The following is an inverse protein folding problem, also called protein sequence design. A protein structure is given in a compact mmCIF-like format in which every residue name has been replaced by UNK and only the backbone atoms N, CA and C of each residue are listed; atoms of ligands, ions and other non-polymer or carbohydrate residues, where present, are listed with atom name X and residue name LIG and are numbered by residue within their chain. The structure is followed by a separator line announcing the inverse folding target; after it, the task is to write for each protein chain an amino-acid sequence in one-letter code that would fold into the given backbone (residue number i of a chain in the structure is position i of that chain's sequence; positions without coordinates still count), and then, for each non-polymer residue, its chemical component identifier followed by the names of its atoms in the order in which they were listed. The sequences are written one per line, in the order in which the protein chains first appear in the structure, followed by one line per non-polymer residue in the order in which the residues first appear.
data_IF_981540186957
#
_entry.id   IF_981540186957
#
_cell.length_a   1.000
_cell.length_b   1.000
_cell.length_c   1.000
_cell.angle_alpha   90.00
_cell.angle_beta   90.00
_cell.angle_gamma   90.00
#
_symmetry.space_group_name_H-M   'P 1'
#
loop_
_entity.id
_entity.type
_entity.pdbx_description
1 polymer ?
#
# COMPACT_ATOMS: atom_id res chain seq x y z
N UNK A 1 1.77 9.48 -23.63
CA UNK A 1 2.23 8.07 -22.98
C UNK A 1 3.23 7.99 -23.59
N UNK A 2 3.42 8.05 -25.22
CA UNK A 2 4.57 8.23 -25.83
C UNK A 2 5.46 8.60 -25.23
N UNK A 3 5.77 10.07 -25.15
CA UNK A 3 6.78 11.01 -24.76
C UNK A 3 7.77 10.34 -23.47
N UNK A 4 7.11 9.66 -22.37
CA UNK A 4 7.31 9.65 -21.50
C UNK A 4 7.77 8.18 -21.40
N UNK A 5 7.56 7.32 -22.44
CA UNK A 5 8.54 5.64 -22.65
C UNK A 5 8.90 6.05 -23.80
N UNK A 6 10.58 5.30 -23.11
CA UNK A 6 10.42 3.97 -22.18
C UNK A 6 11.22 4.67 -20.43
N UNK A 7 11.11 6.08 -20.71
CA UNK A 7 11.74 6.61 -19.87
C UNK A 7 11.26 6.92 -18.21
N UNK A 8 10.14 6.66 -18.22
CA UNK A 8 8.72 6.36 -17.14
C UNK A 8 8.66 4.34 -17.36
N UNK A 9 8.80 3.52 -16.14
CA UNK A 9 8.14 2.14 -16.26
C UNK A 9 6.59 2.44 -15.78
N UNK A 10 6.07 2.25 -16.80
CA UNK A 10 4.46 2.47 -16.72
C UNK A 10 4.05 0.90 -16.99
N UNK A 11 3.86 0.45 -15.83
CA UNK A 11 3.04 -1.06 -15.52
C UNK A 11 1.64 -1.06 -15.57
N UNK A 12 0.77 -0.14 -16.24
CA UNK A 12 -0.21 -0.04 -15.95
C UNK A 12 -1.59 1.01 -16.21
N UNK A 13 -2.39 0.98 -16.74
CA UNK A 13 -3.28 2.09 -17.19
C UNK A 13 -4.94 1.83 -17.10
N UNK A 14 -5.14 2.93 -16.00
CA UNK A 14 -6.51 2.94 -15.19
C UNK A 14 -7.26 3.34 -16.61
N UNK A 15 -8.48 2.76 -17.13
CA UNK A 15 -9.53 3.50 -18.05
C UNK A 15 -10.53 3.58 -17.56
N UNK A 16 -10.61 5.12 -17.04
CA UNK A 16 -11.64 5.49 -15.82
C UNK A 16 -11.60 5.03 -14.82
N UNK A 17 -12.24 5.98 -13.09
CA UNK A 17 -12.34 6.07 -12.30
C UNK A 17 -13.90 5.84 -12.03
N UNK A 18 -14.44 5.11 -11.14
CA UNK A 18 -15.69 5.01 -10.65
C UNK A 18 -17.36 4.97 -12.00
N UNK A 19 -17.02 4.75 -12.73
CA UNK A 19 -17.52 5.03 -13.87
C UNK A 19 -18.18 4.50 -13.81
N UNK A 20 -18.58 2.97 -13.19
CA UNK A 20 -19.96 2.12 -12.95
C UNK A 20 -21.05 2.46 -12.00
N UNK A 21 -20.60 3.05 -11.11
CA UNK A 21 -21.16 4.01 -9.87
C UNK A 21 -21.38 5.63 -9.98
N UNK A 22 -21.30 5.83 -11.63
CA UNK A 22 -21.19 7.23 -11.65
C UNK A 22 -22.95 7.80 -11.95
N UNK A 23 -23.45 6.62 -12.62
CA UNK A 23 -24.91 6.87 -13.08
C UNK A 23 -24.81 7.21 -14.53
N UNK A 24 -24.08 8.03 -15.02
CA UNK A 24 -23.89 7.70 -16.59
C UNK A 24 -23.69 6.61 -17.36
N UNK A 25 -24.84 6.19 -17.85
CA UNK A 25 -24.76 4.89 -18.88
C UNK A 25 -24.03 5.02 -20.32
N UNK A 26 -23.89 6.61 -20.82
CA UNK A 26 -23.26 6.90 -21.60
C UNK A 26 -21.83 6.51 -21.53
N UNK A 27 -21.31 7.02 -20.22
CA UNK A 27 -20.16 6.16 -19.96
C UNK A 27 -19.80 4.92 -19.81
N UNK A 28 -20.38 4.83 -18.83
CA UNK A 28 -20.74 2.92 -19.11
C UNK A 28 -20.57 2.21 -20.15
N UNK A 29 -21.21 2.65 -21.25
CA UNK A 29 -21.45 1.63 -22.83
C UNK A 29 -20.15 1.85 -23.30
N UNK A 30 -19.49 3.43 -23.44
CA UNK A 30 -17.78 3.24 -23.96
C UNK A 30 -17.36 3.01 -23.20
N UNK A 31 -16.68 2.30 -21.90
CA UNK A 31 -15.82 1.85 -21.15
C UNK A 31 -15.05 0.63 -22.24
N UNK A 32 -15.93 -0.59 -22.36
CA UNK A 32 -15.38 -1.44 -23.34
C UNK A 32 -14.36 -0.88 -24.69
N UNK A 33 -14.82 0.28 -25.28
CA UNK A 33 -14.42 0.63 -26.04
C UNK A 33 -13.42 1.59 -26.05
N UNK A 34 -13.31 2.28 -25.10
CA UNK A 34 -11.91 3.25 -24.48
C UNK A 34 -11.01 2.17 -23.74
N UNK A 35 -11.22 0.90 -23.57
CA UNK A 35 -10.31 0.40 -23.16
C UNK A 35 -9.43 -0.93 -24.33
N UNK A 36 -10.35 -1.34 -25.40
CA UNK A 36 -9.77 -1.42 -26.47
C UNK A 36 -8.93 -0.27 -27.71
N UNK A 37 -9.24 1.04 -27.43
CA UNK A 37 -8.50 1.77 -27.96
C UNK A 37 -7.30 2.61 -27.38
N UNK A 38 -7.06 1.63 -26.20
CA UNK A 38 -5.68 1.61 -25.50
C UNK A 38 -4.76 0.34 -25.27
N UNK A 39 -4.92 -0.59 -26.68
CA UNK A 39 -4.86 -2.15 -26.79
C UNK A 39 -3.18 -2.08 -26.85
N UNK A 40 -2.33 -1.66 -26.89
CA UNK A 40 -0.91 -1.21 -27.01
C UNK A 40 -0.27 -1.85 -25.41
N UNK A 41 -1.19 -2.04 -24.16
CA UNK A 41 -0.29 -1.73 -23.20
C UNK A 41 -1.63 -2.18 -22.04
N UNK A 42 -1.29 -2.73 -21.18
CA UNK A 42 -1.40 -3.55 -20.18
C UNK A 42 -2.92 -2.20 -19.32
N UNK A 43 -4.29 -2.50 -19.60
CA UNK A 43 -5.42 -2.07 -19.85
C UNK A 43 -6.45 -2.45 -18.83
N UNK A 44 -6.57 -1.44 -17.58
CA UNK A 44 -7.07 -1.51 -16.43
C UNK A 44 -8.89 -1.29 -17.09
N UNK A 45 -9.89 -1.89 -15.91
CA UNK A 45 -11.06 -1.67 -15.82
C UNK A 45 -11.32 -1.33 -14.11
N UNK A 46 -11.66 -0.65 -13.63
CA UNK A 46 -12.32 -0.30 -12.59
C UNK A 46 -13.49 -0.98 -12.12
N UNK A 47 -13.58 -1.12 -10.60
CA UNK A 47 -14.87 -1.55 -10.07
C UNK A 47 -14.53 -1.03 -8.67
N UNK A 48 -15.84 -0.19 -8.11
CA UNK A 48 -16.02 -0.03 -6.55
C UNK A 48 -16.61 -1.25 -6.40
N UNK A 49 -16.14 -1.42 -5.08
CA UNK A 49 -17.21 -2.27 -4.07
C UNK A 49 -18.87 -2.60 -4.35
N UNK A 50 -19.47 -1.46 -4.46
CA UNK A 50 -21.08 -1.30 -4.74
C UNK A 50 -21.10 -1.76 -6.14
N UNK A 51 -20.44 -2.26 -6.80
CA UNK A 51 -20.78 -3.17 -8.49
C UNK A 51 -21.17 -4.57 -7.59
N UNK A 52 -21.14 -4.85 -6.30
CA UNK A 52 -21.20 -6.30 -5.93
C UNK A 52 -22.29 -5.84 -4.98
N UNK A 53 -23.29 -7.11 -5.20
CA UNK A 53 -24.75 -6.56 -4.30
C UNK A 53 -24.83 -7.58 -3.23
N UNK A 54 -24.42 -8.59 -3.11
CA UNK A 54 -24.11 -9.38 -1.64
C UNK A 54 -23.15 -9.83 -1.35
N UNK A 55 -22.56 -9.63 -0.25
CA UNK A 55 -21.16 -9.63 0.77
C UNK A 55 -21.42 -10.49 1.90
N UNK A 56 -22.55 -10.73 2.21
CA UNK A 56 -22.62 -11.37 3.43
C UNK A 56 -22.08 -12.48 4.21
N UNK A 57 -21.28 -13.13 3.48
CA UNK A 57 -20.49 -13.68 3.31
C UNK A 57 -19.25 -13.80 1.58
N UNK A 58 -17.83 -14.09 1.99
CA UNK A 58 -16.83 -13.49 1.01
C UNK A 58 -16.93 -14.94 -0.23
N UNK A 59 -18.31 -16.26 0.39
CA UNK A 59 -18.22 -16.68 -0.92
C UNK A 59 -19.66 -16.90 -1.39
N UNK A 60 -20.38 -15.50 -0.99
CA UNK A 60 -21.66 -15.12 -2.20
C UNK A 60 -21.39 -13.76 -2.54
N UNK A 61 -20.24 -13.52 -3.04
CA UNK A 61 -19.77 -12.39 -3.53
C UNK A 61 -20.47 -12.51 -5.49
N UNK A 62 -20.91 -11.27 -5.91
CA UNK A 62 -21.70 -11.18 -7.04
C UNK A 62 -22.01 -9.88 -7.93
N UNK A 63 -21.95 -9.61 -8.98
CA UNK A 63 -22.15 -8.97 -9.55
C UNK A 63 -23.27 -8.38 -9.36
N UNK A 64 -24.64 -6.92 -9.64
CA UNK A 64 -25.46 -6.97 -9.67
C UNK A 64 -25.51 -7.18 -11.06
N UNK A 65 -26.38 -7.82 -11.43
CA UNK A 65 -27.13 -8.17 -12.76
C UNK A 65 -27.29 -7.04 -13.67
N UNK A 66 -27.83 -6.18 -13.42
CA UNK A 66 -28.02 -4.74 -14.07
C UNK A 66 -26.56 -4.50 -15.08
N UNK A 67 -25.38 -5.07 -14.30
CA UNK A 67 -23.93 -5.12 -14.92
C UNK A 67 -23.50 -6.01 -15.89
N UNK A 68 -23.83 -7.33 -15.44
CA UNK A 68 -23.46 -8.34 -15.56
C UNK A 68 -22.78 -8.49 -17.36
N UNK A 69 -23.71 -7.99 -18.31
CA UNK A 69 -22.85 -8.19 -19.52
C UNK A 69 -22.07 -7.56 -19.53
N UNK A 70 -21.94 -6.01 -19.62
CA UNK A 70 -20.85 -5.32 -19.43
C UNK A 70 -19.66 -5.57 -18.90
N UNK A 71 -20.07 -6.48 -17.84
CA UNK A 71 -18.52 -7.12 -16.83
C UNK A 71 -18.10 -7.99 -17.78
N UNK A 72 -18.96 -9.01 -18.12
CA UNK A 72 -18.82 -9.69 -19.13
C UNK A 72 -17.97 -9.37 -20.43
N UNK A 73 -18.18 -8.36 -20.41
CA UNK A 73 -17.55 -8.09 -21.97
C UNK A 73 -16.37 -7.21 -21.48
N UNK A 74 -15.59 -6.34 -20.38
CA UNK A 74 -14.81 -5.93 -20.03
C UNK A 74 -13.91 -7.35 -19.38
N UNK A 75 -14.03 -8.37 -18.57
CA UNK A 75 -13.67 -9.26 -18.21
C UNK A 75 -13.24 -10.52 -19.57
N UNK A 76 -14.09 -10.59 -20.10
CA UNK A 76 -13.25 -11.25 -21.77
C UNK A 76 -12.31 -10.10 -22.18
N UNK A 77 -12.20 -8.58 -22.28
CA UNK A 77 -10.98 -8.25 -22.82
C UNK A 77 -9.86 -8.02 -21.85
N UNK A 78 -9.90 -8.00 -20.63
CA UNK A 78 -8.86 -8.54 -19.27
C UNK A 78 -8.09 -9.59 -19.49
N UNK A 79 -8.82 -10.64 -19.52
CA UNK A 79 -8.67 -11.95 -19.54
C UNK A 79 -7.69 -12.05 -21.10
N UNK A 80 -8.48 -11.36 -22.19
CA UNK A 80 -7.34 -11.64 -23.66
C UNK A 80 -6.12 -10.72 -23.76
N UNK A 81 -5.94 -9.68 -22.58
CA UNK A 81 -4.68 -9.20 -22.61
C UNK A 81 -3.92 -9.29 -21.73
N UNK A 82 -4.24 -10.22 -21.02
CA UNK A 82 -4.06 -10.42 -19.59
C UNK A 82 -3.78 -9.22 -18.46
N UNK A 83 -4.40 -8.59 -18.63
CA UNK A 83 -4.87 -7.36 -18.00
C UNK A 83 -5.45 -7.74 -16.77
N UNK A 84 -4.92 -7.73 -15.63
CA UNK A 84 -5.66 -7.72 -13.99
C UNK A 84 -7.12 -7.00 -14.17
N UNK A 85 -8.01 -7.37 -12.84
CA UNK A 85 -9.25 -6.48 -12.77
C UNK A 85 -8.65 -5.71 -11.45
N UNK A 86 -9.00 -4.78 -11.33
CA UNK A 86 -8.88 -3.39 -10.05
C UNK A 86 -9.91 -2.94 -9.22
N UNK A 87 -9.45 -3.38 -8.22
CA UNK A 87 -10.68 -2.95 -7.28
C UNK A 87 -10.00 -2.51 -6.07
N UNK A 88 -11.48 -1.47 -5.43
CA UNK A 88 -11.12 -0.21 -4.58
C UNK A 88 -11.55 -0.77 -3.00
N UNK A 89 -10.83 -1.82 -2.21
CA UNK A 89 -11.88 -2.11 -0.97
C UNK A 89 -11.31 -1.22 -0.06
N UNK A 90 -12.33 -0.51 0.81
CA UNK A 90 -12.48 0.37 1.82
C UNK A 90 -13.06 -0.37 2.99
N UNK A 91 -11.96 -1.25 3.61
CA UNK A 91 -12.95 -1.62 4.23
C UNK A 91 -13.58 -0.42 6.06
N UNK A 92 -12.65 0.74 6.09
CA UNK A 92 -13.44 1.75 6.70
C UNK A 92 -14.67 2.50 6.41
N UNK A 93 -15.41 2.26 5.19
CA UNK A 93 -16.86 2.45 5.04
C UNK A 93 -17.94 1.50 5.61
N UNK A 94 -17.56 0.33 5.63
CA UNK A 94 -18.26 -0.85 6.12
C UNK A 94 -18.38 -0.63 8.06
N UNK A 95 -16.76 -0.43 8.34
CA UNK A 95 -16.68 -0.30 9.88
C UNK A 95 -17.47 1.46 10.30
N UNK A 96 -17.59 2.69 9.32
CA UNK A 96 -18.25 3.10 9.64
C UNK A 96 -19.78 2.79 9.91
N UNK A 97 -20.04 2.21 9.31
CA UNK A 97 -21.91 1.86 9.11
C UNK A 97 -22.01 0.48 10.07
N UNK A 98 -20.91 0.12 10.95
CA UNK A 98 -21.21 -1.31 11.65
C UNK A 98 -19.89 -1.19 12.49
N UNK A 99 -19.76 -0.23 14.02
CA UNK A 99 -18.50 -0.07 14.30
C UNK A 99 -18.34 -1.34 15.22
N UNK A 100 -18.52 -2.51 15.08
CA UNK A 100 -18.21 -3.75 16.23
C UNK A 100 -16.87 -3.66 15.84
N UNK A 101 -15.90 -4.38 16.93
CA UNK A 101 -14.69 -4.98 16.80
C UNK A 101 -14.69 -5.61 15.66
N UNK A 102 -15.27 -6.55 15.35
CA UNK A 102 -15.00 -7.31 14.15
C UNK A 102 -14.91 -7.02 12.89
N UNK A 103 -15.70 -5.88 12.87
CA UNK A 103 -15.20 -4.64 11.28
C UNK A 103 -14.17 -4.21 11.24
N UNK A 104 -13.77 -3.62 12.56
CA UNK A 104 -11.94 -3.41 12.55
C UNK A 104 -11.03 -4.27 12.66
N UNK A 105 -11.11 -5.51 13.10
CA UNK A 105 -9.99 -6.27 12.98
C UNK A 105 -9.57 -6.86 12.19
N UNK A 106 -9.49 -6.71 10.72
CA UNK A 106 -8.60 -7.57 9.61
C UNK A 106 -9.40 -8.33 8.73
N UNK A 107 -10.26 -8.50 9.34
CA UNK A 107 -11.75 -9.43 7.64
C UNK A 107 -12.28 -8.73 6.86
N UNK A 108 -12.03 -7.49 6.84
CA UNK A 108 -12.53 -6.61 5.32
C UNK A 108 -11.75 -6.84 4.38
N UNK A 109 -10.69 -6.71 4.24
CA UNK A 109 -9.72 -6.59 3.37
C UNK A 109 -9.41 -8.08 2.43
N UNK A 110 -9.25 -9.43 3.15
CA UNK A 110 -9.04 -10.32 2.43
C UNK A 110 -10.52 -10.92 1.88
N UNK A 111 -11.56 -10.87 3.20
CA UNK A 111 -12.88 -10.87 2.45
C UNK A 111 -13.81 -10.50 1.72
N UNK A 112 -13.48 -9.08 1.28
CA UNK A 112 -13.40 -8.01 -0.26
C UNK A 112 -12.80 -8.68 -1.61
N UNK A 113 -11.40 -8.69 -1.28
CA UNK A 113 -10.75 -9.51 -2.70
C UNK A 113 -11.36 -10.82 -2.79
N UNK A 114 -11.35 -12.15 -1.71
CA UNK A 114 -12.28 -13.23 -1.90
C UNK A 114 -13.06 -13.48 -2.33
N UNK A 115 -14.34 -12.15 -2.29
CA UNK A 115 -15.61 -12.28 -2.51
C UNK A 115 -15.63 -11.32 -4.20
N UNK A 116 -14.83 -10.97 -4.64
CA UNK A 116 -14.62 -10.41 -6.01
C UNK A 116 -14.27 -11.72 -6.84
N UNK A 117 -12.85 -12.40 -6.24
CA UNK A 117 -12.78 -13.38 -6.56
C UNK A 117 -13.52 -14.76 -7.30
N UNK A 118 -14.53 -14.98 -6.35
CA UNK A 118 -15.51 -15.53 -5.96
C UNK A 118 -16.88 -15.29 -7.53
N UNK A 119 -17.06 -13.66 -6.98
CA UNK A 119 -17.64 -13.28 -8.21
C UNK A 119 -17.11 -13.32 -9.66
N UNK A 120 -15.62 -13.38 -9.88
CA UNK A 120 -15.33 -13.56 -10.79
C UNK A 120 -15.28 -14.92 -11.76
N UNK A 121 -14.82 -15.84 -10.68
CA UNK A 121 -15.31 -17.11 -11.01
C UNK A 121 -16.59 -17.69 -11.43
N UNK A 122 -17.47 -16.85 -10.71
CA UNK A 122 -18.83 -17.19 -11.03
C UNK A 122 -19.52 -16.99 -12.26
N UNK A 123 -18.57 -16.13 -12.83
CA UNK A 123 -19.27 -15.53 -14.64
C UNK A 123 -18.35 -16.04 -15.53
N UNK A 124 -17.27 -17.32 -15.54
CA UNK A 124 -16.23 -18.02 -15.83
C UNK A 124 -14.85 -17.05 -16.04
N UNK A 125 -14.64 -15.84 -15.32
CA UNK A 125 -13.34 -15.48 -14.88
C UNK A 125 -12.48 -15.49 -14.04
N UNK A 126 -12.33 -16.58 -13.91
CA UNK A 126 -11.55 -17.16 -12.74
C UNK A 126 -9.83 -16.88 -12.37
N UNK A 127 -9.56 -16.94 -13.85
CA UNK A 127 -7.64 -16.30 -14.18
C UNK A 127 -7.38 -15.28 -14.45
N UNK A 128 -8.44 -14.43 -14.15
CA UNK A 128 -8.24 -12.67 -14.19
C UNK A 128 -7.77 -12.87 -12.78
N UNK A 129 -6.06 -11.94 -12.95
CA UNK A 129 -5.86 -11.30 -11.48
C UNK A 129 -6.27 -10.44 -11.34
N UNK A 130 -6.32 -10.10 -9.80
CA UNK A 130 -7.05 -9.01 -9.26
C UNK A 130 -5.49 -8.26 -8.49
N UNK A 131 -6.16 -6.81 -8.78
CA UNK A 131 -5.09 -5.98 -8.39
C UNK A 131 -5.87 -4.92 -7.67
N UNK A 132 -5.20 -4.27 -6.23
CA UNK A 132 -6.00 -3.36 -5.24
C UNK A 132 -5.33 -2.27 -5.73
N UNK A 133 -6.04 -1.08 -6.00
CA UNK A 133 -5.40 0.08 -6.87
C UNK A 133 -5.67 1.33 -5.54
N UNK A 134 -6.34 1.08 -4.84
CA UNK A 134 -7.01 1.86 -3.32
C UNK A 134 -7.04 1.33 -2.53
N UNK A 135 -6.53 1.69 -1.59
CA UNK A 135 -6.57 1.46 0.16
C UNK A 135 -6.08 1.68 1.37
N UNK A 136 -6.91 1.99 2.68
CA UNK A 136 -6.56 3.03 2.94
C UNK A 136 -7.34 3.36 4.39
N UNK A 137 -6.83 3.85 5.19
CA UNK A 137 -8.17 4.03 6.75
C UNK A 137 -7.64 5.83 7.46
N UNK A 138 -8.03 6.80 6.92
CA UNK A 138 -7.92 8.07 7.33
C UNK A 138 -7.42 8.15 9.09
N UNK A 139 -6.46 9.15 9.32
CA UNK A 139 -5.75 8.98 10.94
C UNK A 139 -7.04 9.95 11.20
N UNK A 140 -7.49 11.04 10.60
CA UNK A 140 -8.40 12.36 10.85
C UNK A 140 -9.53 12.35 10.33
N UNK A 141 -10.71 13.04 10.89
CA UNK A 141 -11.81 13.66 10.31
C UNK A 141 -12.68 14.57 11.58
N UNK A 142 -13.57 14.82 10.88
CA UNK A 142 -14.68 15.82 11.62
C UNK A 142 -15.08 15.19 13.15
N UNK A 143 -15.54 16.04 13.92
CA UNK A 143 -16.01 15.71 15.12
C UNK A 143 -17.02 14.65 15.13
N UNK A 144 -17.51 14.61 14.15
CA UNK A 144 -19.18 13.96 14.19
C UNK A 144 -18.49 12.27 13.67
N UNK A 145 -17.35 12.05 13.28
CA UNK A 145 -17.50 11.56 12.19
C UNK A 145 -16.39 9.80 12.69
N UNK A 146 -16.55 8.75 12.89
CA UNK A 146 -16.19 7.54 13.86
C UNK A 146 -15.45 6.63 12.86
N UNK A 147 -14.64 6.63 13.37
CA UNK A 147 -13.29 5.66 12.88
C UNK A 147 -11.75 6.17 12.37
N UNK A 148 -12.18 7.66 11.92
CA UNK A 148 -10.55 8.01 12.09
C UNK A 148 -9.89 8.46 13.21
N UNK A 149 -8.82 7.63 13.22
CA UNK A 149 -7.93 7.74 14.62
C UNK A 149 -6.66 7.39 14.09
N UNK A 150 -5.52 7.78 14.43
CA UNK A 150 -4.05 7.41 14.22
C UNK A 150 -4.07 5.93 14.67
N UNK A 151 -4.51 5.84 15.72
CA UNK A 151 -4.80 4.09 16.42
C UNK A 151 -5.06 3.47 15.00
N UNK A 152 -6.64 3.63 14.64
CA UNK A 152 -7.21 2.92 13.49
C UNK A 152 -6.02 2.71 12.46
N UNK A 153 -5.90 3.76 11.87
CA UNK A 153 -5.00 4.16 10.89
C UNK A 153 -4.06 2.98 10.47
N UNK A 154 -2.96 3.15 11.76
CA UNK A 154 -1.82 2.37 12.26
C UNK A 154 -2.07 1.00 12.31
N UNK A 155 -3.61 0.71 13.18
CA UNK A 155 -3.56 -0.58 12.54
C UNK A 155 -4.26 -1.43 11.52
N UNK A 156 -4.81 -0.80 10.59
CA UNK A 156 -5.38 -0.89 9.26
C UNK A 156 -4.39 -1.10 8.35
N UNK A 157 -3.26 -0.03 8.34
CA UNK A 157 -2.07 0.37 7.35
C UNK A 157 -0.83 -0.43 7.49
N UNK A 158 -0.89 -0.63 8.72
CA UNK A 158 0.48 -1.23 9.35
C UNK A 158 0.27 -3.17 9.34
N UNK A 159 -1.20 -3.88 9.62
CA UNK A 159 -1.21 -4.82 9.45
C UNK A 159 -1.41 -5.33 7.66
N UNK A 160 -2.12 -4.82 7.34
CA UNK A 160 -1.71 -4.40 5.37
C UNK A 160 -0.99 -4.96 4.91
N UNK A 161 0.17 -4.02 5.66
CA UNK A 161 1.71 -4.37 4.93
C UNK A 161 2.35 -5.48 5.34
N UNK A 162 1.73 -5.62 7.05
CA UNK A 162 2.30 -6.95 7.34
C UNK A 162 1.86 -8.12 6.65
N UNK A 163 0.88 -8.67 5.98
CA UNK A 163 -0.23 -9.43 5.63
C UNK A 163 0.59 -9.51 4.61
N UNK A 164 0.49 -8.13 3.54
CA UNK A 164 1.31 -8.54 2.17
C UNK A 164 2.78 -8.74 2.10
N UNK A 165 3.30 -8.58 2.63
CA UNK A 165 4.94 -8.64 3.04
C UNK A 165 4.76 -10.06 3.84
N UNK A 166 3.73 -11.11 4.04
CA UNK A 166 3.72 -12.34 4.64
C UNK A 166 3.40 -13.22 3.07
N UNK A 167 3.27 -12.83 2.22
CA UNK A 167 3.06 -13.66 1.03
C UNK A 167 1.70 -14.47 1.07
N UNK A 168 0.96 -14.47 2.21
CA UNK A 168 0.15 -14.85 2.43
C UNK A 168 -1.14 -15.39 1.63
N UNK A 169 -1.64 -14.56 0.63
CA UNK A 169 -2.36 -14.33 0.09
C UNK A 169 -4.03 -14.11 0.82
N UNK A 170 -5.00 -14.69 0.15
CA UNK A 170 -6.39 -14.54 0.84
C UNK A 170 -6.53 -15.84 0.96
N UNK A 171 -7.92 -16.52 2.16
CA UNK A 171 -8.44 -17.58 1.74
C UNK A 171 -8.34 -18.05 0.48
N UNK A 172 -9.40 -17.81 -0.14
CA UNK A 172 -9.55 -18.38 -1.69
C UNK A 172 -8.16 -18.38 -2.86
N UNK A 173 -7.28 -17.75 -2.68
CA UNK A 173 -5.97 -16.92 -3.08
C UNK A 173 -4.75 -16.94 -2.42
N UNK A 174 -4.36 -18.44 -2.06
CA UNK A 174 -3.22 -18.65 -1.04
C UNK A 174 -2.26 -18.63 -1.66
N UNK A 175 -1.01 -18.11 -0.97
CA UNK A 175 0.56 -18.61 -1.57
C UNK A 175 1.02 -17.18 -2.39
N UNK A 176 0.18 -16.05 -2.97
CA UNK A 176 0.46 -14.82 -3.57
C UNK A 176 -0.18 -13.86 -2.84
N UNK A 177 0.54 -12.59 -2.60
CA UNK A 177 0.47 -11.42 -2.41
C UNK A 177 -0.38 -11.05 -3.24
N UNK A 178 -1.20 -9.87 -3.01
CA UNK A 178 -2.28 -9.11 -4.10
C UNK A 178 -1.69 -7.94 -4.03
N UNK A 179 -1.29 -7.71 -5.17
CA UNK A 179 -0.45 -6.54 -5.25
C UNK A 179 -1.57 -5.51 -5.32
N UNK A 180 -0.81 -4.35 -4.45
CA UNK A 180 -1.90 -3.52 -3.57
C UNK A 180 -1.15 -2.12 -3.40
N UNK A 181 -1.95 -0.81 -3.68
CA UNK A 181 -1.47 0.25 -3.88
C UNK A 181 -2.46 1.14 -2.62
N UNK A 182 -1.23 1.31 -1.43
CA UNK A 182 -2.31 2.08 -0.54
C UNK A 182 -2.33 4.06 -1.10
N UNK A 183 -3.63 4.05 -0.52
CA UNK A 183 -3.98 5.65 -0.06
C UNK A 183 -4.27 6.25 0.88
N UNK A 184 -3.26 7.15 0.93
CA UNK A 184 -2.79 7.97 0.25
C UNK A 184 -0.84 8.24 0.64
N UNK A 185 -0.41 8.70 -0.46
CA UNK A 185 1.00 8.83 -0.22
C UNK A 185 1.10 9.84 0.97
N UNK A 186 0.51 11.19 -0.34
CA UNK A 186 0.46 12.96 0.70
C UNK A 186 -0.66 13.33 1.14
N UNK A 187 -0.89 14.43 2.08
CA UNK A 187 -2.15 15.07 2.20
C UNK A 187 -2.73 15.64 0.90
N UNK A 188 -4.29 15.59 0.71
CA UNK A 188 -5.22 16.44 -0.75
C UNK A 188 -5.37 17.20 0.38
N UNK A 189 -5.35 18.16 0.95
CA UNK A 189 -6.07 19.43 1.58
C UNK A 189 -7.11 19.94 0.75
N UNK A 190 -7.04 20.00 -0.53
CA UNK A 190 -8.03 20.65 -1.81
C UNK A 190 -9.27 19.36 -1.91
N UNK A 191 -9.29 18.56 -1.04
CA UNK A 191 -10.39 17.56 -0.91
C UNK A 191 -11.25 18.38 -0.23
N UNK A 192 -12.61 18.59 -0.84
CA UNK A 192 -13.92 18.71 -0.29
C UNK A 192 -14.41 17.74 0.48
N UNK A 193 -14.93 17.97 1.27
CA UNK A 193 -16.30 17.76 2.62
C UNK A 193 -16.44 15.89 2.02
N UNK A 194 -16.12 15.17 2.97
CA UNK A 194 -16.19 15.05 4.27
C UNK A 194 -14.93 15.11 4.46
N UNK A 195 -14.42 16.01 6.02
CA UNK A 195 -13.09 15.98 6.53
C UNK A 195 -12.39 14.74 6.77
N UNK A 196 -12.82 13.44 6.86
CA UNK A 196 -11.86 12.74 6.93
C UNK A 196 -11.04 12.37 5.11
N UNK A 197 -11.39 12.92 4.36
CA UNK A 197 -11.00 12.60 2.89
C UNK A 197 -9.77 13.56 2.90
N UNK A 198 -9.07 14.55 3.67
CA UNK A 198 -8.18 15.33 3.64
C UNK A 198 -7.07 14.39 4.79
N UNK A 199 -7.40 13.07 5.12
CA UNK A 199 -6.08 12.75 6.28
C UNK A 199 -6.08 11.06 6.16
N UNK A 200 -6.00 10.72 4.59
CA UNK A 200 -5.40 9.72 4.17
C UNK A 200 -3.82 9.54 4.60
N UNK A 201 -3.31 10.59 4.13
CA UNK A 201 -1.44 10.35 3.95
C UNK A 201 -1.00 9.46 4.74
N UNK A 202 -0.06 8.91 4.09
CA UNK A 202 1.43 8.32 4.54
C UNK A 202 2.12 9.27 5.47
N UNK A 203 2.62 10.22 4.47
CA UNK A 203 3.47 11.20 4.85
C UNK A 203 2.98 12.71 4.26
N UNK A 204 3.65 13.37 5.55
CA UNK A 204 3.22 15.29 5.06
C UNK A 204 4.18 16.01 4.11
N UNK A 205 3.35 16.86 3.64
CA UNK A 205 4.86 17.78 2.55
C UNK A 205 5.87 17.98 2.60
N UNK A 206 6.25 17.89 4.35
CA UNK A 206 7.55 17.96 4.59
C UNK A 206 8.51 16.73 4.31
N UNK A 207 7.76 15.66 3.87
CA UNK A 207 8.68 14.73 4.06
C UNK A 207 8.39 13.78 5.40
N UNK A 208 7.72 14.33 6.78
CA UNK A 208 7.59 14.09 7.69
C UNK A 208 6.43 12.65 7.56
N UNK A 209 6.87 11.98 8.57
CA UNK A 209 5.83 10.28 8.54
C UNK A 209 4.40 10.97 9.36
N UNK A 210 3.29 11.17 9.02
CA UNK A 210 2.04 11.10 9.74
C UNK A 210 2.14 10.54 10.48
N UNK A 211 2.47 8.76 10.30
CA UNK A 211 2.14 7.53 11.87
C UNK A 211 3.05 6.91 11.13
N UNK A 212 3.68 6.22 11.91
CA UNK A 212 4.84 5.29 11.36
C UNK A 212 3.77 3.61 11.02
N UNK A 213 3.75 2.94 10.47
CA UNK A 213 3.24 1.72 10.16
C UNK A 213 4.08 0.85 8.95
N UNK A 214 5.39 1.14 9.27
CA UNK A 214 6.88 -0.06 9.13
C UNK A 214 7.25 0.25 7.90
N UNK A 215 6.70 1.17 6.69
CA UNK A 215 7.21 1.71 5.36
C UNK A 215 8.65 2.60 5.77
N UNK A 216 9.12 2.85 6.61
CA UNK A 216 10.81 3.15 7.17
C UNK A 216 11.18 2.27 7.83
N UNK A 217 12.44 1.45 7.56
CA UNK A 217 12.55 0.78 8.05
C UNK A 217 13.08 1.18 9.45
N UNK A 218 12.58 0.43 10.48
CA UNK A 218 13.22 0.89 11.95
C UNK A 218 13.90 0.80 12.16
N UNK A 219 14.39 1.25 12.95
CA UNK A 219 15.97 1.54 14.00
C UNK A 219 16.62 0.00 14.26
N UNK A 220 15.23 -0.66 14.69
CA UNK A 220 15.96 -2.41 14.79
C UNK A 220 15.57 -3.05 13.74
N UNK A 221 15.32 -2.77 12.16
CA UNK A 221 15.86 -3.91 11.00
C UNK A 221 17.49 -3.09 10.67
N UNK A 222 17.80 -2.23 10.64
CA UNK A 222 19.22 -1.89 10.57
C UNK A 222 19.96 -2.46 11.07
N UNK A 223 19.55 -2.51 12.63
CA UNK A 223 20.72 -3.44 13.32
C UNK A 223 20.61 -4.85 13.14
N UNK A 224 19.05 -5.32 13.03
CA UNK A 224 19.47 -6.46 12.73
C UNK A 224 20.17 -7.33 11.43
N UNK A 225 20.10 -6.05 10.24
CA UNK A 225 20.30 -6.64 9.14
C UNK A 225 22.29 -6.25 9.22
N UNK A 226 22.26 -5.61 10.20
CA UNK A 226 23.88 -5.35 10.11
C UNK A 226 24.56 -6.47 11.07
N UNK A 227 23.87 -6.88 12.09
CA UNK A 227 23.84 -8.09 13.05
C UNK A 227 24.25 -9.60 11.81
N UNK A 228 23.35 -9.45 11.17
CA UNK A 228 23.41 -10.11 10.42
C UNK A 228 24.61 -10.44 9.16
N UNK A 229 24.76 -9.35 9.42
CA UNK A 229 25.87 -9.40 7.89
C UNK A 229 27.42 -9.39 8.86
N UNK A 230 27.68 -9.58 10.04
CA UNK A 230 28.53 -10.03 10.83
C UNK A 230 29.40 -8.91 11.50
N UNK A 231 28.59 -7.53 11.60
CA UNK A 231 28.77 -6.27 12.01
C UNK A 231 29.29 -6.71 13.80
N UNK A 232 30.49 -6.31 14.41
CA UNK A 232 30.62 -6.19 15.95
C UNK A 232 29.90 -5.04 16.90
N UNK A 233 28.85 -5.45 17.45
CA UNK A 233 28.12 -4.70 18.33
C UNK A 233 28.38 -4.71 19.58
N UNK A 234 29.68 -5.59 19.63
CA UNK A 234 30.18 -5.29 21.28
C UNK A 234 30.45 -4.22 22.24
N UNK A 235 30.64 -3.09 20.85
CA UNK A 235 30.39 -1.82 21.38
C UNK A 235 29.19 -1.00 22.35
N UNK A 236 28.44 -1.55 21.68
CA UNK A 236 26.50 -0.87 21.85
C UNK A 236 26.14 -1.99 23.12
N UNK A 237 26.73 -2.59 23.76
CA UNK A 237 26.05 -3.74 24.42
C UNK A 237 25.94 -2.87 26.27
N UNK A 238 25.12 -3.07 27.28
CA UNK A 238 24.97 -2.47 28.29
C UNK A 238 26.58 -2.52 28.82
N UNK A 239 27.01 -1.03 29.14
CA UNK A 239 28.46 -1.26 30.10
C UNK A 239 29.72 -0.86 28.86
N UNK A 240 29.09 -1.05 27.84
CA UNK A 240 30.40 -0.59 26.62
C UNK A 240 30.51 0.78 26.64
N UNK A 241 31.57 1.21 25.81
CA UNK A 241 31.66 2.72 25.63
C UNK A 241 30.97 3.59 24.34
N UNK A 242 30.07 2.90 24.09
CA UNK A 242 29.11 3.38 22.35
C UNK A 242 27.74 3.11 22.58
N UNK A 243 27.24 2.40 23.80
CA UNK A 243 25.92 1.94 24.89
C UNK A 243 25.07 2.97 24.97
N UNK A 244 25.82 4.58 25.12
CA UNK A 244 25.07 5.80 25.53
C UNK A 244 25.27 6.87 24.37
N UNK A 245 23.83 6.97 23.81
CA UNK A 245 22.74 7.12 24.29
C UNK A 245 21.86 5.68 24.34
N UNK A 246 21.04 5.25 24.87
CA UNK A 246 20.36 3.96 25.14
C UNK A 246 19.45 3.90 24.28
N UNK A 247 19.65 4.31 23.19
CA UNK A 247 17.87 3.85 22.34
C UNK A 247 18.41 3.16 20.92
N UNK A 248 17.65 2.26 20.60
CA UNK A 248 17.71 1.73 19.18
C UNK A 248 17.95 2.42 18.35
N UNK A 249 17.59 3.49 17.98
CA UNK A 249 18.65 4.36 16.86
C UNK A 249 19.73 5.06 17.26
N UNK A 250 20.52 5.24 18.46
CA UNK A 250 21.53 5.28 18.54
C UNK A 250 22.60 4.34 17.78
N UNK A 251 22.05 3.06 18.89
CA UNK A 251 22.83 1.91 18.26
C UNK A 251 22.86 1.71 16.62
N UNK A 252 21.48 1.84 16.01
CA UNK A 252 21.35 1.42 14.80
C UNK A 252 22.32 2.33 13.89
N UNK A 253 22.63 3.76 14.31
CA UNK A 253 23.36 4.99 14.18
C UNK A 253 24.73 4.20 13.93
N UNK A 254 25.23 3.16 14.81
CA UNK A 254 26.48 2.79 15.03
C UNK A 254 26.82 1.96 14.30
N UNK A 255 25.22 1.27 14.11
CA UNK A 255 25.77 -0.23 13.45
C UNK A 255 26.00 -0.14 11.97
N UNK A 256 25.01 0.84 11.23
CA UNK A 256 24.96 0.84 10.17
C UNK A 256 26.27 2.03 9.73
N UNK A 257 27.17 2.68 10.37
CA UNK A 257 28.09 3.15 10.06
C UNK A 257 29.22 2.57 10.39
N UNK A 258 29.19 1.16 11.38
CA UNK A 258 30.27 0.28 11.25
C UNK A 258 30.25 -0.62 9.88
N UNK A 259 28.80 -0.85 9.61
CA UNK A 259 28.60 -1.72 8.38
C UNK A 259 29.22 -1.10 7.28
N UNK A 260 28.83 0.59 6.90
CA UNK A 260 29.95 1.33 5.54
C UNK A 260 31.18 1.29 5.82
N UNK A 261 31.84 1.14 7.01
CA UNK A 261 33.26 1.15 7.22
C UNK A 261 33.80 -0.24 6.63
N UNK A 262 33.18 -1.25 7.41
CA UNK A 262 33.30 -2.42 7.02
C UNK A 262 33.60 -3.03 5.56
N UNK A 263 32.78 -2.88 4.67
CA UNK A 263 32.45 -2.81 3.44
C UNK A 263 32.73 -1.78 2.43
N UNK A 264 34.24 -1.80 2.35
CA UNK A 264 35.20 -0.90 1.27
C UNK A 264 34.24 0.79 1.28
N UNK A 265 33.61 1.14 2.34
CA UNK A 265 33.20 2.27 1.87
C UNK A 265 32.05 2.66 0.65
N UNK A 266 31.92 1.16 0.12
CA UNK A 266 30.90 1.80 -0.89
C UNK A 266 29.51 2.11 -0.75
N UNK A 267 29.45 3.13 -1.44
CA UNK A 267 27.79 4.19 -1.25
C UNK A 267 27.06 3.54 -1.89
N UNK A 268 26.96 2.36 -1.94
CA UNK A 268 25.55 1.54 -2.55
C UNK A 268 25.25 1.18 -1.10
N UNK A 269 26.20 0.75 -0.05
CA UNK A 269 26.00 0.35 0.97
C UNK A 269 25.91 0.88 2.06
N UNK A 270 25.54 2.40 1.86
CA UNK A 270 24.77 3.06 2.59
C UNK A 270 23.58 3.54 3.03
N UNK A 271 23.34 3.15 1.85
CA UNK A 271 21.77 3.06 1.52
C UNK A 271 20.50 2.41 2.37
N UNK A 272 20.76 1.51 2.98
CA UNK A 272 20.02 0.54 4.00
C UNK A 272 18.35 0.78 3.16
N UNK A 273 18.06 0.81 2.27
CA UNK A 273 17.05 0.97 1.87
C UNK A 273 16.49 1.90 2.21
N UNK A 274 16.96 3.76 1.63
CA UNK A 274 16.70 4.62 2.08
C UNK A 274 16.94 5.33 3.46
N UNK A 275 17.03 4.63 4.34
CA UNK A 275 17.18 4.76 5.77
C UNK A 275 18.20 5.63 5.70
N UNK A 276 19.29 5.66 5.26
CA UNK A 276 21.24 6.00 5.73
C UNK A 276 21.40 7.07 4.70
N UNK A 277 22.52 7.71 5.13
CA UNK A 277 23.03 8.82 4.07
C UNK A 277 24.73 8.79 3.93
N UNK A 278 25.01 9.20 2.79
CA UNK A 278 26.42 9.62 2.93
C UNK A 278 26.39 10.91 3.56
N UNK A 279 27.30 11.20 4.67
CA UNK A 279 27.68 12.45 4.53
C UNK A 279 29.53 12.65 5.08
N UNK A 280 29.47 13.74 5.02
CA UNK A 280 30.99 14.54 5.26
C UNK A 280 30.96 15.81 6.41
N UNK A 281 29.95 15.81 6.80
CA UNK A 281 28.84 16.37 8.24
C UNK A 281 29.64 15.84 9.66
N UNK A 282 29.50 16.92 10.31
CA UNK A 282 29.87 16.51 11.57
C UNK A 282 28.18 15.84 12.35
N UNK A 283 28.32 14.92 12.99
CA UNK A 283 27.23 14.14 13.33
C UNK A 283 26.63 15.03 14.96
N UNK A 284 26.91 15.61 15.13
CA UNK A 284 25.82 16.59 16.38
C UNK A 284 24.59 17.81 15.43
N UNK A 285 25.10 17.33 14.17
CA UNK A 285 24.41 18.46 13.67
C UNK A 285 22.41 17.54 12.76
N UNK A 286 22.56 16.26 12.73
CA UNK A 286 21.83 15.54 12.30
C UNK A 286 20.27 15.69 12.41
N UNK A 287 19.36 15.49 11.69
CA UNK A 287 17.89 15.54 12.73
C UNK A 287 18.12 14.00 12.79
N UNK A 288 17.45 13.74 14.07
CA UNK A 288 17.08 12.25 14.88
C UNK A 288 16.44 11.09 14.22
N UNK A 289 16.49 11.44 12.78
CA UNK A 289 15.58 9.73 12.26
C UNK A 289 17.01 10.06 10.88
N UNK A 290 17.92 10.53 10.65
CA UNK A 290 18.47 10.36 9.43
C UNK A 290 19.99 9.35 9.95
N UNK A 291 20.46 8.56 9.19
CA UNK A 291 21.66 7.41 10.11
C UNK A 291 22.57 7.87 8.86
N UNK A 292 23.55 9.10 9.12
CA UNK A 292 24.71 9.21 8.43
C UNK A 292 25.98 7.84 8.28
N UNK A 293 26.47 7.49 7.41
CA UNK A 293 27.67 6.84 7.17
C UNK A 293 28.79 7.90 6.44
N UNK A 294 29.50 7.33 7.63
CA UNK A 294 30.76 8.76 7.40
C UNK A 294 31.75 8.41 6.37
N UNK A 295 31.92 9.30 5.29
CA UNK A 295 33.01 8.93 4.29
C UNK A 295 34.31 9.26 4.95
N UNK A 296 35.09 9.77 5.33
CA UNK A 296 36.35 10.13 5.97
C UNK A 296 36.76 9.11 7.15
#
# INVERSE_FOLDING_TARGET
MLPFYPASKIILINVGNEVMTSGDQNLMNKLLMMCRSVEKLRSLLFTRWECLKQLERSSSGRFDPSYEDLMKGLLGFNNATASPFAIIPYPYFAYRSDTRPETLAFCLFQSNVDAVYYALSSIGFKSVEIVVVETGWPYKGDDNEVGPSIENAKAYNGNLIAHLRSMAGTPLMSGKAVDTYLFALYDEDLKLRPGFEQSFELFKLDLTVAYDVGLSKSSQDNLDYAYGRGIDCGPIKPGEACFEPNTIASHATYAINLFYQTYDKNPLECDFSQSATLSSNNPNKFPQNTFPCWSH
#
